data_IF_525980776072
#
_entry.id   IF_525980776072
#
_cell.length_a   1.000
_cell.length_b   1.000
_cell.length_c   1.000
_cell.angle_alpha   90.00
_cell.angle_beta   90.00
_cell.angle_gamma   90.00
#
_symmetry.space_group_name_H-M   'P 1'
#
loop_
_entity.id
_entity.type
_entity.pdbx_description
1 polymer ?
#
# COMPACT_ATOMS: atom_id res chain seq x y z
N UNK A 1 -22.67 20.99 1.92
CA UNK A 1 -21.73 20.66 2.77
C UNK A 1 -21.30 18.91 1.68
N UNK A 2 -19.90 19.41 1.05
CA UNK A 2 -19.65 18.20 -0.10
C UNK A 2 -19.27 16.98 1.28
N UNK A 3 -19.27 15.56 0.26
CA UNK A 3 -19.30 14.36 0.37
C UNK A 3 -18.00 14.05 1.12
N UNK A 4 -17.98 13.07 2.71
CA UNK A 4 -16.63 13.09 3.17
C UNK A 4 -15.53 11.54 2.41
N UNK A 5 -14.78 11.72 1.96
CA UNK A 5 -14.01 10.37 2.07
C UNK A 5 -12.74 10.32 3.29
N UNK A 6 -12.96 8.89 4.09
CA UNK A 6 -12.45 8.66 4.96
C UNK A 6 -11.34 7.79 5.14
N UNK A 7 -10.02 8.51 5.11
CA UNK A 7 -8.97 7.69 4.75
C UNK A 7 -8.28 6.72 6.23
N UNK A 8 -8.38 5.39 6.22
CA UNK A 8 -7.96 4.56 7.54
C UNK A 8 -6.22 4.70 7.54
N UNK A 9 -5.77 6.01 6.56
CA UNK A 9 -4.34 6.32 6.81
C UNK A 9 -3.87 7.17 6.12
N UNK A 10 -2.78 8.04 6.91
CA UNK A 10 -2.41 9.68 5.93
C UNK A 10 -2.52 9.19 4.58
N UNK A 11 -2.53 9.72 3.23
CA UNK A 11 -1.87 9.77 2.15
C UNK A 11 -1.17 10.93 1.98
N UNK A 12 -0.34 10.74 0.63
CA UNK A 12 0.40 11.76 -0.48
C UNK A 12 -0.52 12.86 -0.33
N UNK A 13 -0.30 13.87 -0.67
CA UNK A 13 -0.98 15.44 -0.86
C UNK A 13 -1.36 15.61 -2.04
N UNK A 14 -0.59 14.75 -2.72
CA UNK A 14 -1.27 14.95 -4.67
C UNK A 14 -2.35 14.08 -4.78
N UNK A 15 -2.56 13.21 -3.78
CA UNK A 15 -3.86 12.11 -3.69
C UNK A 15 -5.01 12.66 -3.14
N UNK A 16 -4.24 13.55 -1.93
CA UNK A 16 -5.63 14.23 -1.18
C UNK A 16 -6.24 15.75 -1.85
N UNK A 17 -5.15 16.14 -2.64
CA UNK A 17 -5.58 16.85 -3.81
C UNK A 17 -6.73 17.01 -4.92
N UNK A 18 -6.69 15.45 -5.38
CA UNK A 18 -7.51 15.24 -6.77
C UNK A 18 -8.83 14.71 -6.18
N UNK A 19 -9.22 14.44 -4.51
CA UNK A 19 -10.47 14.29 -3.66
C UNK A 19 -10.99 16.04 -3.36
N UNK A 20 -9.92 17.09 -3.01
CA UNK A 20 -10.24 17.97 -2.84
C UNK A 20 -10.63 18.93 -4.14
N UNK A 21 -9.79 18.80 -5.55
CA UNK A 21 -10.66 19.23 -6.46
C UNK A 21 -11.93 18.74 -7.19
N UNK A 22 -12.21 17.70 -6.83
CA UNK A 22 -13.53 16.98 -7.34
C UNK A 22 -14.62 17.26 -5.90
N UNK A 23 -14.06 18.06 -5.01
CA UNK A 23 -14.99 18.91 -3.80
C UNK A 23 -15.36 17.94 -2.71
N UNK A 24 -14.77 16.68 -2.84
CA UNK A 24 -15.07 16.06 -1.67
C UNK A 24 -14.39 16.36 -0.46
N UNK A 25 -14.26 16.60 1.08
CA UNK A 25 -14.24 16.42 2.29
C UNK A 25 -12.83 15.53 2.28
N UNK A 26 -11.85 15.33 2.66
CA UNK A 26 -11.07 14.37 3.29
C UNK A 26 -10.78 14.84 4.68
N UNK A 27 -11.00 13.28 5.23
CA UNK A 27 -11.09 13.01 6.77
C UNK A 27 -10.07 12.13 7.02
N UNK A 28 -8.61 12.29 7.47
CA UNK A 28 -8.00 11.17 8.26
C UNK A 28 -8.09 10.84 9.74
N UNK A 29 -8.27 9.46 9.95
CA UNK A 29 -8.38 8.66 10.92
C UNK A 29 -7.37 9.02 12.11
N UNK A 30 -7.69 9.38 12.77
CA UNK A 30 -7.05 10.09 14.02
C UNK A 30 -6.26 8.99 15.30
N UNK A 31 -7.55 8.08 15.34
CA UNK A 31 -6.93 6.12 15.83
C UNK A 31 -6.10 5.80 14.90
N UNK A 32 -6.19 4.29 16.18
CA UNK A 32 -5.28 3.08 14.87
C UNK A 32 -5.91 2.02 15.39
N UNK A 33 -6.35 1.28 14.72
CA UNK A 33 -7.09 0.13 14.88
C UNK A 33 -8.51 0.05 14.65
N UNK A 34 -9.20 -0.98 14.35
CA UNK A 34 -10.92 -1.38 14.03
C UNK A 34 -11.61 -0.52 14.55
N UNK A 35 -11.52 -0.73 16.02
CA UNK A 35 -12.61 0.39 17.54
C UNK A 35 -12.63 1.11 17.22
N UNK A 36 -11.37 1.98 17.43
CA UNK A 36 -11.28 3.81 16.96
C UNK A 36 -12.03 3.99 15.29
N UNK A 37 -11.65 3.44 14.51
CA UNK A 37 -12.13 3.74 13.44
C UNK A 37 -13.61 3.59 13.50
N UNK A 38 -14.35 2.86 13.60
CA UNK A 38 -15.69 2.15 14.01
C UNK A 38 -16.39 3.45 14.41
N UNK A 39 -15.88 3.82 15.46
CA UNK A 39 -16.30 5.43 16.43
C UNK A 39 -16.23 6.31 15.44
N UNK A 40 -15.40 6.69 14.89
CA UNK A 40 -14.89 7.62 13.62
C UNK A 40 -15.80 7.58 12.95
N UNK A 41 -15.76 6.37 12.27
CA UNK A 41 -16.64 6.32 11.02
C UNK A 41 -17.87 6.53 11.20
N UNK A 42 -18.86 6.27 12.59
CA UNK A 42 -20.14 6.75 12.72
C UNK A 42 -20.14 8.22 12.89
N UNK A 43 -19.35 8.75 13.76
CA UNK A 43 -19.45 10.51 13.86
C UNK A 43 -19.18 11.13 12.61
N UNK A 44 -18.62 10.64 11.78
CA UNK A 44 -18.01 11.45 10.26
C UNK A 44 -18.95 11.33 9.14
N UNK A 45 -19.70 9.99 9.39
CA UNK A 45 -20.54 9.49 8.23
C UNK A 45 -20.09 9.81 7.07
N UNK A 46 -18.57 9.14 6.50
CA UNK A 46 -18.41 9.10 4.57
C UNK A 46 -18.81 8.20 4.26
N UNK A 47 -18.80 9.17 2.56
CA UNK A 47 -19.48 8.84 1.80
C UNK A 47 -18.52 7.44 1.11
N UNK A 48 -17.38 7.70 1.32
CA UNK A 48 -16.09 6.82 1.10
C UNK A 48 -15.02 6.10 1.85
N UNK A 49 -14.42 5.22 1.94
CA UNK A 49 -13.61 4.46 2.81
C UNK A 49 -12.12 4.84 1.88
N UNK A 50 -11.05 5.13 2.18
CA UNK A 50 -9.81 4.41 1.30
C UNK A 50 -9.04 4.19 2.84
N UNK A 51 -8.37 2.87 2.07
CA UNK A 51 -7.64 1.98 2.57
C UNK A 51 -6.33 1.46 1.50
N UNK A 52 -5.38 1.88 2.50
CA UNK A 52 -4.12 1.08 2.30
C UNK A 52 -3.87 -0.25 1.55
N UNK A 53 -3.25 -0.96 3.42
CA UNK A 53 -3.32 -2.17 3.84
C UNK A 53 -4.20 -2.27 4.92
N UNK A 54 -4.66 -1.87 5.39
CA UNK A 54 -5.36 -2.24 7.13
C UNK A 54 -7.14 -2.58 6.40
N UNK A 55 -7.41 -3.38 7.43
CA UNK A 55 -8.64 -4.27 7.10
C UNK A 55 -9.68 -3.74 7.05
N UNK A 56 -10.78 -3.24 5.90
CA UNK A 56 -12.19 -3.16 6.11
C UNK A 56 -13.21 -4.11 6.20
N UNK A 57 -13.73 -4.10 7.24
CA UNK A 57 -14.69 -5.17 7.85
C UNK A 57 -15.90 -4.97 7.70
N UNK A 58 -17.16 -5.53 7.85
CA UNK A 58 -18.46 -5.59 7.38
C UNK A 58 -18.69 -4.94 8.80
N UNK A 59 -18.06 -4.81 10.31
CA UNK A 59 -18.45 -4.01 11.12
C UNK A 59 -18.26 -2.00 10.62
N UNK A 60 -17.24 -2.40 10.29
CA UNK A 60 -16.41 -0.77 9.91
C UNK A 60 -17.92 -0.08 8.33
N UNK A 61 -18.36 -1.18 7.78
CA UNK A 61 -19.32 -0.35 6.97
C UNK A 61 -20.26 -0.50 7.31
N UNK A 62 -20.88 -1.78 8.43
CA UNK A 62 -22.20 -1.45 9.32
C UNK A 62 -22.46 0.14 9.89
N UNK A 63 -21.09 0.78 10.47
CA UNK A 63 -20.92 1.73 11.07
C UNK A 63 -21.28 3.07 10.54
N UNK A 64 -21.42 3.49 9.14
CA UNK A 64 -22.25 4.17 8.39
C UNK A 64 -23.11 3.71 7.23
N UNK A 65 -24.14 4.20 7.37
CA UNK A 65 -25.58 3.76 6.43
C UNK A 65 -25.22 4.26 5.48
N UNK A 66 -24.62 5.24 5.42
CA UNK A 66 -24.53 6.35 3.72
C UNK A 66 -23.20 5.99 3.13
N UNK A 67 -22.31 5.05 3.48
CA UNK A 67 -21.35 4.86 2.60
C UNK A 67 -21.42 3.61 1.26
N UNK A 68 -20.92 4.21 0.45
CA UNK A 68 -20.73 4.18 -1.32
C UNK A 68 -19.99 3.23 -2.09
N UNK A 69 -18.97 3.82 -1.46
CA UNK A 69 -17.75 3.41 -1.93
C UNK A 69 -15.93 2.66 -1.09
N UNK A 70 -15.80 2.18 -1.39
CA UNK A 70 -14.50 1.82 -0.84
C UNK A 70 -13.55 1.50 -1.54
N UNK A 71 -12.49 2.76 -1.43
CA UNK A 71 -10.79 2.95 -2.56
C UNK A 71 -9.92 2.41 -1.95
N UNK A 72 -9.06 1.49 -2.55
CA UNK A 72 -8.02 0.60 -2.32
C UNK A 72 -6.62 1.07 -3.20
N UNK A 73 -5.88 1.99 -2.19
CA UNK A 73 -4.39 2.19 -3.00
C UNK A 73 -3.86 1.38 -3.05
N UNK A 74 -4.09 -0.12 -4.31
CA UNK A 74 -2.86 -0.98 -4.59
C UNK A 74 -4.07 -2.24 -5.48
N UNK A 75 -3.42 -3.15 -5.45
CA UNK A 75 -4.03 -4.47 -6.41
C UNK A 75 -4.90 -5.00 -5.35
N UNK A 76 -4.01 -5.81 -4.10
CA UNK A 76 -4.71 -6.81 -3.55
C UNK A 76 -5.93 -6.28 -2.90
N UNK A 77 -6.59 -7.34 -3.33
CA UNK A 77 -8.18 -6.88 -2.26
C UNK A 77 -8.49 -7.79 -0.68
N UNK A 78 -7.38 -8.12 -0.42
CA UNK A 78 -7.73 -9.15 1.04
C UNK A 78 -7.75 -8.38 2.12
N UNK A 79 -7.23 -7.17 2.24
CA UNK A 79 -7.61 -6.83 3.64
C UNK A 79 -9.25 -5.83 3.43
N UNK A 80 -10.06 -6.29 2.35
CA UNK A 80 -11.51 -5.88 2.44
C UNK A 80 -12.55 -7.36 2.62
N UNK A 81 -13.16 -6.71 2.96
CA UNK A 81 -14.53 -7.85 3.52
C UNK A 81 -15.38 -7.63 2.04
N UNK A 82 -15.03 -8.13 0.67
CA UNK A 82 -15.63 -8.37 -0.26
C UNK A 82 -17.06 -8.96 -0.17
N UNK A 83 -17.05 -9.62 0.39
CA UNK A 83 -18.69 -10.76 0.32
C UNK A 83 -20.12 -9.40 1.10
N UNK A 84 -19.40 -9.05 2.02
CA UNK A 84 -19.87 -7.54 3.41
C UNK A 84 -19.98 -6.44 2.10
N UNK A 85 -19.00 -5.96 1.26
CA UNK A 85 -19.31 -4.66 0.52
C UNK A 85 -20.46 -5.24 -0.25
N UNK A 86 -20.62 -6.60 -1.20
CA UNK A 86 -21.51 -6.53 -2.35
C UNK A 86 -23.17 -6.88 -1.88
N UNK A 87 -22.93 -7.86 -0.02
CA UNK A 87 -23.81 -7.26 -0.04
C UNK A 87 -25.32 -6.03 0.50
N UNK A 88 -24.27 -5.25 0.12
CA UNK A 88 -24.48 -3.72 1.51
C UNK A 88 -24.15 -3.19 -0.50
N UNK A 89 -24.61 -3.30 -1.26
CA UNK A 89 -24.27 -3.01 -2.48
C UNK A 89 -23.27 -2.04 -2.58
N UNK A 90 -21.97 -1.83 -1.62
CA UNK A 90 -20.90 -0.74 -1.85
C UNK A 90 -19.93 -0.68 -2.89
N UNK A 91 -19.32 0.14 -3.42
CA UNK A 91 -18.55 -0.49 -4.60
C UNK A 91 -17.43 -0.45 -4.36
N UNK A 92 -16.32 -1.26 -4.73
CA UNK A 92 -14.57 -1.25 -4.79
C UNK A 92 -14.05 -0.57 -5.74
N UNK A 93 -13.08 -0.05 -5.36
CA UNK A 93 -12.15 0.68 -6.66
C UNK A 93 -10.82 0.02 -6.20
N UNK A 94 -10.17 0.06 -7.15
CA UNK A 94 -8.74 -0.23 -6.40
C UNK A 94 -7.86 -0.08 -7.82
N UNK A 95 -6.43 0.19 -7.94
CA UNK A 95 -5.30 0.72 -8.99
C UNK A 95 -4.75 -0.42 -9.55
N UNK A 96 -4.85 -1.42 -9.81
CA UNK A 96 -4.66 -2.99 -10.34
C UNK A 96 -2.95 -2.65 -11.26
N UNK A 97 -2.62 -1.50 -11.84
CA UNK A 97 -1.54 -1.29 -12.49
C UNK A 97 -0.60 -0.28 -12.00
N UNK A 98 -0.57 0.70 -10.75
CA UNK A 98 -0.25 1.70 -10.23
C UNK A 98 1.01 2.05 -9.78
N UNK A 99 1.69 0.44 -9.68
CA UNK A 99 3.04 0.65 -9.28
C UNK A 99 3.64 -0.58 -9.69
N UNK A 100 3.23 -1.76 -10.89
CA UNK A 100 3.84 -2.81 -11.42
C UNK A 100 5.45 -1.98 -11.65
N UNK A 101 5.70 -0.71 -12.53
CA UNK A 101 6.61 -0.79 -12.82
C UNK A 101 7.71 -0.58 -11.58
N UNK A 102 7.20 0.52 -10.24
CA UNK A 102 8.32 0.56 -9.74
C UNK A 102 7.91 -1.09 -8.50
N UNK A 103 7.56 -1.83 -8.87
CA UNK A 103 7.86 -3.01 -7.88
C UNK A 103 8.75 -3.88 -9.05
N UNK A 104 8.77 -4.05 -10.01
CA UNK A 104 9.53 -4.42 -10.71
C UNK A 104 11.04 -4.07 -11.03
N UNK A 105 11.35 -2.69 -11.02
CA UNK A 105 12.36 -1.79 -10.34
C UNK A 105 12.87 -2.66 -9.33
N UNK A 106 12.16 -2.34 -8.19
CA UNK A 106 12.56 -2.87 -7.22
C UNK A 106 13.16 -4.59 -6.79
N UNK A 107 12.12 -5.32 -7.55
CA UNK A 107 12.65 -6.53 -7.61
C UNK A 107 13.99 -6.68 -8.24
N UNK A 108 14.29 -6.02 -9.45
CA UNK A 108 15.71 -6.07 -10.17
C UNK A 108 16.33 -5.69 -9.00
N UNK A 109 16.62 -4.51 -8.43
CA UNK A 109 17.53 -3.63 -7.32
C UNK A 109 18.00 -4.99 -6.47
N UNK A 110 16.68 -5.67 -5.62
CA UNK A 110 17.25 -6.49 -4.87
C UNK A 110 17.64 -7.68 -5.06
N UNK A 111 17.53 -8.23 -6.99
CA UNK A 111 18.38 -9.21 -7.11
C UNK A 111 19.68 -9.27 -6.99
N UNK A 112 19.99 -7.58 -7.68
CA UNK A 112 21.55 -7.30 -7.51
C UNK A 112 22.22 -6.88 -6.03
N UNK A 113 21.69 -6.18 -5.48
CA UNK A 113 21.76 -6.43 -4.04
C UNK A 113 22.22 -7.51 -3.55
N UNK A 114 21.52 -8.53 -3.55
CA UNK A 114 21.80 -10.09 -2.81
C UNK A 114 23.14 -10.71 -3.62
N UNK A 115 22.66 -10.44 -4.97
CA UNK A 115 24.23 -11.12 -5.62
C UNK A 115 25.59 -10.36 -5.35
N UNK A 116 25.42 -9.23 -5.00
CA UNK A 116 26.25 -8.49 -4.44
C UNK A 116 26.89 -7.95 -2.86
N UNK A 117 25.83 -8.62 -2.05
CA UNK A 117 25.95 -8.47 -0.60
C UNK A 117 25.99 -6.99 -0.43
N UNK A 118 25.06 -6.02 -1.15
CA UNK A 118 25.35 -4.93 -0.96
C UNK A 118 24.86 -4.19 0.18
N UNK A 119 24.10 -4.48 1.40
CA UNK A 119 23.88 -4.85 2.71
C UNK A 119 24.86 -4.37 3.06
N UNK A 120 25.54 -5.81 3.24
CA UNK A 120 27.07 -5.72 3.99
C UNK A 120 27.82 -4.91 3.60
N UNK A 121 28.32 -4.98 2.69
CA UNK A 121 29.35 -3.94 1.59
C UNK A 121 29.01 -2.24 1.86
N UNK A 122 28.07 -2.02 2.32
CA UNK A 122 27.63 -0.46 2.48
C UNK A 122 27.52 -0.17 3.93
N UNK A 123 27.11 -1.47 5.03
CA UNK A 123 27.29 -0.99 6.39
C UNK A 123 28.70 -1.10 6.33
N UNK A 124 29.96 -1.94 5.82
CA UNK A 124 31.19 -1.84 6.67
C UNK A 124 32.16 -0.69 5.89
N UNK A 125 31.99 -0.21 4.39
CA UNK A 125 32.19 0.60 3.51
C UNK A 125 31.98 1.99 4.65
N UNK A 126 30.57 2.53 4.63
CA UNK A 126 30.56 3.15 5.83
C UNK A 126 30.91 3.16 6.98
N UNK A 127 31.17 2.86 7.37
CA UNK A 127 32.33 2.36 8.51
C UNK A 127 33.51 2.77 8.37
N UNK A 128 34.09 3.27 6.79
CA UNK A 128 35.55 3.22 6.92
C UNK A 128 36.70 2.52 6.79
N UNK A 129 36.00 1.05 6.37
CA UNK A 129 36.49 -0.12 5.94
C UNK A 129 36.33 -0.03 4.13
N UNK A 130 37.58 0.37 3.58
CA UNK A 130 37.57 0.38 2.27
C UNK A 130 37.79 -1.04 1.93
N UNK A 131 38.50 -1.64 2.43
CA UNK A 131 38.88 -2.77 2.13
C UNK A 131 37.98 -4.03 1.79
N UNK A 132 36.76 -4.10 2.16
CA UNK A 132 35.62 -4.71 2.56
C UNK A 132 35.83 -5.65 0.75
N UNK A 133 35.86 -5.24 0.41
CA UNK A 133 35.88 -5.88 -1.31
C UNK A 133 37.04 -6.84 -1.61
N UNK A 134 38.13 -7.25 -0.76
CA UNK A 134 38.91 -8.04 -0.87
C UNK A 134 38.55 -9.09 -0.16
N UNK A 135 37.69 -9.19 1.08
CA UNK A 135 37.22 -10.28 1.67
C UNK A 135 35.57 -10.77 1.31
N UNK A 136 35.02 -10.43 -0.05
CA UNK A 136 33.90 -10.38 -0.42
C UNK A 136 34.02 -12.04 -1.09
N UNK A 137 33.38 -13.17 -0.33
CA UNK A 137 33.38 -14.57 -0.58
C UNK A 137 32.06 -14.94 -1.42
N UNK A 138 31.16 -15.40 -1.92
CA UNK A 138 30.31 -15.69 -2.63
C UNK A 138 29.24 -14.66 -3.58
N UNK A 139 30.16 -13.45 -3.98
CA UNK A 139 29.38 -12.88 -4.42
C UNK A 139 29.28 -13.05 -6.28
N UNK A 140 28.43 -12.95 -7.19
CA UNK A 140 29.00 -13.32 -8.66
C UNK A 140 27.74 -12.22 -9.25
N UNK A 141 28.28 -12.74 -10.97
CA UNK A 141 27.71 -12.10 -11.91
C UNK A 141 26.65 -12.58 -12.55
N UNK A 142 25.55 -11.88 -12.66
CA UNK A 142 24.62 -12.18 -13.16
C UNK A 142 24.34 -12.72 -14.52
N UNK A 143 24.97 -12.70 -15.12
CA UNK A 143 25.51 -13.02 -16.86
C UNK A 143 25.24 -14.48 -16.77
N UNK A 144 25.02 -15.03 -17.62
CA UNK A 144 24.76 -16.51 -18.02
C UNK A 144 23.95 -17.22 -17.15
N UNK A 145 23.26 -16.69 -16.04
CA UNK A 145 22.73 -17.03 -14.75
C UNK A 145 21.48 -17.58 -14.96
N UNK A 146 20.97 -18.87 -14.37
CA UNK A 146 19.13 -18.34 -14.98
C UNK A 146 18.12 -17.85 -13.62
N UNK A 147 17.37 -17.36 -13.87
CA UNK A 147 16.60 -16.06 -13.12
C UNK A 147 15.19 -16.82 -13.02
N UNK A 148 14.81 -18.35 -11.91
CA UNK A 148 13.68 -18.61 -11.66
C UNK A 148 12.80 -17.38 -11.32
N UNK A 149 11.22 -17.68 -11.58
CA UNK A 149 10.43 -16.82 -11.02
C UNK A 149 9.21 -17.30 -10.69
N UNK A 150 8.52 -16.99 -9.68
CA UNK A 150 7.41 -17.82 -9.14
C UNK A 150 6.62 -16.51 -9.07
N UNK A 151 5.53 -16.67 -9.72
CA UNK A 151 4.63 -15.43 -10.45
C UNK A 151 5.20 -14.49 -11.28
N UNK A 152 4.24 -14.05 -12.51
CA UNK A 152 4.89 -13.55 -13.82
C UNK A 152 3.31 -12.97 -14.42
N UNK A 153 3.17 -11.89 -13.33
CA UNK A 153 1.69 -11.35 -14.24
C UNK A 153 1.87 -10.09 -14.92
N UNK A 154 1.59 -8.79 -14.62
CA UNK A 154 1.90 -7.25 -15.09
C UNK A 154 3.57 -7.16 -15.14
#
# INVERSE_FOLDING_TARGET
MGEKVFLLRDADVSGKKLLWDAGLEVVVAKGTGESAWIEEIRREQPAAILTRADRVSAAMMDACSGLKAIGKQGIGLDCIDMEAATQRGIQVVYAPVSNVNAAAEHTMFMIMACARHFSYVDRVFRGGNFDVRYGLHNTFELSGRTLGLIGCGH
#
